data_IF_000466654027
#
_entry.id   IF_000466654027
#
_cell.length_a   1.000
_cell.length_b   1.000
_cell.length_c   1.000
_cell.angle_alpha   90.00
_cell.angle_beta   90.00
_cell.angle_gamma   90.00
#
_symmetry.space_group_name_H-M   'P 1'
#
loop_
_entity.id
_entity.type
_entity.pdbx_description
1 polymer ?
#
# COMPACT_ATOMS: atom_id res chain seq x y z
N UNK A 1 40.73 31.62 -41.69
CA UNK A 1 39.62 30.39 -42.32
C UNK A 1 38.26 31.07 -42.27
N UNK A 2 37.52 31.38 -43.24
CA UNK A 2 36.20 31.80 -43.57
C UNK A 2 35.25 30.66 -42.49
N UNK A 3 34.45 31.08 -41.67
CA UNK A 3 33.42 30.25 -40.79
C UNK A 3 32.33 30.17 -41.59
N UNK A 4 31.86 28.91 -42.04
CA UNK A 4 30.90 28.98 -42.81
C UNK A 4 29.55 29.26 -42.07
N UNK A 5 29.06 29.79 -42.19
CA UNK A 5 27.01 29.94 -41.77
C UNK A 5 26.65 28.75 -42.21
N UNK A 6 26.13 27.99 -41.23
CA UNK A 6 25.12 26.96 -41.66
C UNK A 6 23.97 27.67 -42.15
N UNK A 7 22.96 26.73 -43.18
CA UNK A 7 21.50 27.52 -43.61
C UNK A 7 21.11 27.76 -42.48
N UNK A 8 20.32 28.77 -42.38
CA UNK A 8 19.03 29.09 -41.73
C UNK A 8 18.20 27.95 -42.69
N UNK A 9 17.46 27.13 -42.17
CA UNK A 9 16.32 26.66 -42.45
C UNK A 9 14.67 27.10 -42.20
N UNK A 10 14.45 28.04 -43.67
CA UNK A 10 13.34 28.24 -43.88
C UNK A 10 12.25 27.62 -43.92
N UNK A 11 10.94 27.24 -43.10
CA UNK A 11 10.18 26.60 -43.05
C UNK A 11 9.15 26.76 -44.34
N UNK A 12 9.27 25.65 -45.13
CA UNK A 12 8.16 25.88 -46.39
C UNK A 12 6.51 26.31 -45.94
N UNK A 13 6.06 26.84 -46.64
CA UNK A 13 4.35 27.27 -46.06
C UNK A 13 3.62 26.41 -46.57
N UNK A 14 3.64 25.05 -46.67
CA UNK A 14 2.88 23.79 -46.48
C UNK A 14 2.88 23.21 -45.21
N UNK A 15 3.37 23.25 -44.18
CA UNK A 15 2.44 22.27 -42.98
C UNK A 15 1.75 22.82 -42.43
N UNK A 16 0.69 23.20 -42.82
CA UNK A 16 -1.02 23.69 -42.33
C UNK A 16 -1.98 22.64 -42.48
N UNK A 17 -1.26 20.96 -42.44
CA UNK A 17 -2.48 20.54 -42.39
C UNK A 17 -2.14 19.62 -41.18
N UNK A 18 -2.61 20.39 -39.92
CA UNK A 18 -3.38 19.58 -39.13
C UNK A 18 -4.47 18.54 -39.54
N UNK A 19 -3.92 17.35 -39.44
CA UNK A 19 -5.01 16.17 -40.02
C UNK A 19 -5.91 16.63 -38.77
N UNK A 20 -7.42 17.11 -38.99
CA UNK A 20 -8.07 16.98 -38.28
C UNK A 20 -8.45 15.43 -38.17
N UNK A 21 -8.15 15.00 -37.00
CA UNK A 21 -7.98 13.40 -36.62
C UNK A 21 -9.81 13.25 -36.19
N UNK A 22 -10.57 13.42 -37.32
CA UNK A 22 -12.04 13.20 -37.31
C UNK A 22 -12.06 11.64 -37.16
N UNK A 23 -12.36 11.40 -35.70
CA UNK A 23 -12.65 9.96 -35.07
C UNK A 23 -13.86 9.27 -35.33
N UNK A 24 -13.08 8.20 -36.28
CA UNK A 24 -13.81 7.90 -37.68
C UNK A 24 -14.55 6.95 -37.10
N UNK A 25 -14.49 6.52 -35.30
CA UNK A 25 -15.72 5.43 -34.51
C UNK A 25 -16.09 6.53 -33.06
N UNK A 26 -17.54 6.23 -33.04
CA UNK A 26 -17.69 7.24 -31.90
C UNK A 26 -16.82 6.53 -30.71
N UNK A 27 -16.91 7.04 -29.34
CA UNK A 27 -15.81 6.96 -27.76
C UNK A 27 -16.06 5.27 -27.69
N UNK A 28 -17.27 5.04 -27.40
CA UNK A 28 -17.76 3.78 -27.11
C UNK A 28 -17.15 2.82 -27.93
N UNK A 29 -16.62 2.93 -29.46
CA UNK A 29 -16.13 1.85 -30.30
C UNK A 29 -14.89 2.21 -29.74
N UNK A 30 -14.16 3.29 -29.92
CA UNK A 30 -12.65 3.29 -29.05
C UNK A 30 -12.20 2.25 -28.20
N UNK A 31 -13.46 2.34 -26.55
CA UNK A 31 -13.45 1.75 -25.54
C UNK A 31 -13.46 0.27 -26.02
N UNK A 32 -14.18 -0.18 -26.61
CA UNK A 32 -14.19 -1.68 -27.15
C UNK A 32 -13.05 -2.12 -27.77
N UNK A 33 -12.36 -1.01 -28.76
CA UNK A 33 -11.36 -1.82 -29.27
C UNK A 33 -10.05 -1.31 -27.92
N UNK A 34 -9.80 -0.60 -27.44
CA UNK A 34 -8.66 -0.54 -26.15
C UNK A 34 -9.15 -1.65 -25.64
N UNK A 35 -10.17 -2.25 -25.02
CA UNK A 35 -10.46 -3.40 -23.97
C UNK A 35 -10.08 -4.62 -24.69
N UNK A 36 -10.42 -4.84 -26.17
CA UNK A 36 -9.91 -6.29 -27.05
C UNK A 36 -9.13 -6.21 -27.10
N UNK A 37 -8.00 -4.54 -27.97
CA UNK A 37 -7.00 -4.67 -28.43
C UNK A 37 -5.78 -4.86 -26.96
N UNK A 38 -5.89 -4.88 -25.82
CA UNK A 38 -5.13 -4.53 -24.76
C UNK A 38 -4.54 -3.53 -24.62
N UNK A 39 -5.31 -2.70 -25.28
CA UNK A 39 -3.87 -0.88 -25.61
C UNK A 39 -4.33 -0.35 -24.09
N UNK A 40 -3.16 -0.03 -23.77
CA UNK A 40 -3.27 0.69 -22.20
C UNK A 40 -3.75 2.44 -22.25
N UNK A 41 -4.79 2.29 -21.44
CA UNK A 41 -5.89 3.11 -21.47
C UNK A 41 -5.00 4.91 -21.19
N UNK A 42 -4.06 5.08 -20.75
CA UNK A 42 -2.97 5.82 -20.66
C UNK A 42 -2.75 5.97 -21.87
N UNK A 43 -1.94 5.12 -22.91
CA UNK A 43 -1.69 5.45 -24.23
C UNK A 43 -2.98 5.82 -25.11
N UNK A 44 -4.32 5.88 -24.91
CA UNK A 44 -5.26 6.56 -25.22
C UNK A 44 -5.24 7.82 -24.69
N UNK A 45 -5.33 8.34 -23.41
CA UNK A 45 -4.82 9.52 -23.19
C UNK A 45 -4.42 10.35 -24.25
N UNK A 46 -3.37 10.17 -24.70
CA UNK A 46 -2.02 11.05 -25.63
C UNK A 46 -3.04 11.42 -27.16
N UNK A 47 -4.08 10.59 -27.62
CA UNK A 47 -4.28 10.64 -28.99
C UNK A 47 -4.69 12.43 -28.99
N UNK A 48 -5.73 12.75 -28.27
CA UNK A 48 -6.10 14.17 -28.76
C UNK A 48 -7.32 14.29 -27.07
N UNK A 49 -7.97 15.33 -27.43
CA UNK A 49 -9.00 16.05 -26.27
C UNK A 49 -9.85 15.25 -25.92
N UNK A 50 -10.80 14.75 -26.99
CA UNK A 50 -11.90 13.78 -26.74
C UNK A 50 -11.62 12.55 -26.00
N UNK A 51 -10.62 11.71 -26.35
CA UNK A 51 -9.58 10.53 -25.89
C UNK A 51 -9.93 10.73 -24.35
N UNK A 52 -8.69 11.65 -24.45
CA UNK A 52 -8.43 12.41 -22.72
C UNK A 52 -9.49 12.49 -21.66
N UNK A 53 -10.52 13.44 -22.19
CA UNK A 53 -11.78 13.00 -21.65
C UNK A 53 -12.30 11.78 -21.44
N UNK A 54 -12.53 11.05 -22.23
CA UNK A 54 -13.33 9.39 -21.77
C UNK A 54 -12.10 8.77 -21.01
N UNK A 55 -11.05 8.63 -21.58
CA UNK A 55 -10.05 7.96 -20.79
C UNK A 55 -9.98 8.34 -19.31
N UNK A 56 -9.24 9.10 -19.36
CA UNK A 56 -9.14 9.90 -17.82
C UNK A 56 -10.23 9.77 -16.92
N UNK A 57 -11.87 9.93 -17.41
CA UNK A 57 -12.68 10.08 -16.63
C UNK A 57 -12.55 8.52 -16.23
N UNK A 58 -12.45 7.52 -17.04
CA UNK A 58 -12.38 6.16 -16.36
C UNK A 58 -11.35 5.45 -15.69
N UNK A 59 -10.02 6.14 -15.89
CA UNK A 59 -9.03 5.77 -15.66
C UNK A 59 -8.87 6.36 -13.93
N UNK A 60 -8.81 7.39 -13.47
CA UNK A 60 -8.79 8.53 -12.47
C UNK A 60 -10.07 8.60 -11.87
N UNK A 61 -11.10 8.02 -11.93
CA UNK A 61 -12.41 8.11 -11.54
C UNK A 61 -12.24 8.01 -9.94
N UNK A 62 -11.82 6.69 -9.82
CA UNK A 62 -11.52 6.55 -8.07
C UNK A 62 -9.58 6.31 -8.09
N UNK A 63 -9.34 6.89 -7.31
CA UNK A 63 -7.56 6.77 -6.61
C UNK A 63 -7.42 6.06 -5.11
N UNK A 64 -7.13 5.03 -5.34
CA UNK A 64 -6.27 4.56 -4.56
C UNK A 64 -5.04 4.98 -3.69
N UNK A 65 -4.99 5.61 -2.83
CA UNK A 65 -3.39 6.03 -2.12
C UNK A 65 -2.66 4.44 -1.05
N UNK A 66 -1.96 4.53 -1.28
CA UNK A 66 -1.14 3.39 -0.29
C UNK A 66 -0.45 3.64 0.36
N UNK A 67 -0.40 3.90 2.07
CA UNK A 67 0.76 4.71 2.32
C UNK A 67 1.40 3.82 3.50
N UNK A 68 2.65 3.31 3.70
CA UNK A 68 3.24 2.50 4.37
C UNK A 68 4.46 3.38 4.92
N UNK A 69 3.85 3.50 6.63
CA UNK A 69 5.24 4.40 7.45
C UNK A 69 5.92 3.23 8.49
N UNK A 70 6.88 3.05 9.13
CA UNK A 70 7.45 3.08 10.00
C UNK A 70 8.35 3.62 10.50
N UNK A 71 8.30 3.30 11.79
CA UNK A 71 9.52 3.95 12.89
C UNK A 71 10.91 3.55 12.44
N UNK A 72 12.56 4.20 12.71
CA UNK A 72 13.78 3.53 12.31
C UNK A 72 14.20 2.95 13.12
N UNK A 73 13.58 2.95 14.40
CA UNK A 73 13.77 2.51 15.80
C UNK A 73 14.49 0.83 15.21
N UNK A 74 13.46 -0.54 14.76
CA UNK A 74 13.80 -1.75 14.63
C UNK A 74 15.15 -2.09 13.54
N UNK A 75 14.85 -0.74 12.40
CA UNK A 75 16.07 -1.07 11.59
C UNK A 75 17.40 -0.37 12.02
N UNK A 76 17.40 0.81 12.98
CA UNK A 76 18.44 0.75 13.87
C UNK A 76 18.94 -0.46 14.50
N UNK A 77 18.42 -0.78 15.18
CA UNK A 77 18.88 -1.57 16.23
C UNK A 77 19.16 -3.11 16.19
N UNK A 78 18.38 -3.09 14.54
CA UNK A 78 19.13 -4.63 14.07
C UNK A 78 20.35 -4.22 12.94
N UNK A 79 20.66 -2.64 12.50
CA UNK A 79 22.09 -2.57 12.02
C UNK A 79 22.91 -2.57 13.09
N UNK A 80 22.63 -2.15 14.59
CA UNK A 80 23.54 -2.28 15.29
C UNK A 80 24.21 -3.47 15.78
N UNK A 81 23.41 -4.63 16.02
CA UNK A 81 22.82 -5.80 16.31
C UNK A 81 24.12 -6.62 15.53
N UNK A 82 23.83 -6.07 14.26
CA UNK A 82 24.51 -6.83 13.27
C UNK A 82 25.78 -6.11 12.58
N UNK A 83 26.28 -4.91 13.09
CA UNK A 83 27.48 -4.66 13.08
C UNK A 83 28.43 -5.16 14.34
N UNK A 84 27.60 -5.13 15.90
CA UNK A 84 28.51 -5.61 16.95
C UNK A 84 28.64 -7.41 16.73
N UNK A 85 27.77 -7.81 16.60
CA UNK A 85 27.60 -9.24 16.38
C UNK A 85 28.19 -10.11 14.96
N UNK A 86 27.61 -9.41 13.71
CA UNK A 86 27.90 -10.34 12.67
C UNK A 86 26.93 -10.76 11.97
N UNK A 87 26.52 -11.97 11.45
CA UNK A 87 25.48 -12.60 10.80
C UNK A 87 24.41 -13.32 11.38
N UNK A 88 23.14 -13.69 11.70
CA UNK A 88 22.62 -14.60 12.16
C UNK A 88 22.86 -16.02 11.26
N UNK A 89 23.84 -16.11 10.10
CA UNK A 89 24.49 -17.26 9.19
C UNK A 89 25.74 -17.42 9.30
N UNK A 90 26.41 -18.29 9.10
CA UNK A 90 27.48 -18.16 8.50
C UNK A 90 28.07 -17.65 7.49
N UNK A 91 27.26 -18.45 6.20
CA UNK A 91 27.61 -17.23 4.94
C UNK A 91 27.61 -15.93 4.86
N UNK A 92 28.35 -15.42 4.91
CA UNK A 92 28.30 -13.56 4.47
C UNK A 92 28.01 -13.08 2.90
N UNK A 93 26.83 -12.68 2.58
CA UNK A 93 26.40 -12.11 1.27
C UNK A 93 27.92 -11.36 1.01
N UNK A 94 28.46 -11.21 0.12
CA UNK A 94 29.23 -10.13 -0.63
C UNK A 94 28.86 -8.80 -0.55
N UNK A 95 29.53 -8.14 0.51
CA UNK A 95 28.94 -6.53 0.31
C UNK A 95 27.92 -6.38 1.22
N UNK A 96 27.37 -7.11 1.62
CA UNK A 96 26.05 -6.61 2.80
C UNK A 96 26.87 -5.86 4.05
N UNK A 97 27.90 -6.47 4.56
CA UNK A 97 28.30 -5.55 5.74
C UNK A 97 28.57 -3.86 5.36
N UNK A 98 29.26 -3.79 4.00
CA UNK A 98 29.18 -2.42 3.76
C UNK A 98 27.86 -1.82 3.77
N UNK A 99 26.92 -2.37 2.41
CA UNK A 99 25.44 -1.72 2.68
C UNK A 99 24.72 -1.98 4.42
N UNK A 100 25.00 -2.46 5.28
CA UNK A 100 24.32 -2.57 6.54
C UNK A 100 25.52 -1.14 7.18
N UNK A 101 26.65 -1.03 7.05
CA UNK A 101 27.79 0.24 7.78
C UNK A 101 27.19 1.43 6.72
N UNK A 102 26.82 1.44 5.67
CA UNK A 102 26.32 2.62 4.84
C UNK A 102 24.73 3.40 5.29
N UNK A 103 23.67 2.18 5.66
CA UNK A 103 22.55 2.19 5.48
C UNK A 103 22.76 2.58 7.48
N UNK A 104 23.28 2.38 8.00
CA UNK A 104 23.33 2.85 9.73
C UNK A 104 23.62 3.99 9.83
N UNK A 105 24.99 4.86 8.80
CA UNK A 105 25.27 5.91 9.12
C UNK A 105 24.04 6.58 8.42
N UNK A 106 23.72 6.76 7.16
CA UNK A 106 22.42 7.96 6.65
C UNK A 106 21.38 7.39 7.79
N UNK A 107 21.00 6.66 8.27
CA UNK A 107 19.22 6.09 8.94
C UNK A 107 19.68 7.41 10.14
N UNK A 108 20.97 7.10 10.49
CA UNK A 108 21.17 8.36 12.30
C UNK A 108 20.64 9.56 12.56
N UNK A 109 20.27 10.47 10.78
CA UNK A 109 19.78 11.52 10.77
C UNK A 109 17.90 11.65 11.01
N UNK A 110 17.26 10.40 10.78
CA UNK A 110 15.73 10.08 10.22
C UNK A 110 15.50 9.46 11.67
N UNK A 111 13.98 9.51 11.13
CA UNK A 111 12.73 8.78 12.17
C UNK A 111 12.19 7.95 12.12
N UNK A 112 11.81 7.91 10.48
CA UNK A 112 10.85 7.38 9.84
C UNK A 112 11.17 6.70 8.52
N UNK A 113 10.33 6.07 7.75
CA UNK A 113 10.62 6.01 6.22
C UNK A 113 9.27 5.39 5.97
N UNK A 114 9.03 5.95 4.67
CA UNK A 114 8.38 5.24 3.53
C UNK A 114 8.49 3.76 3.18
N UNK A 115 7.87 2.96 3.08
CA UNK A 115 7.93 1.70 2.21
C UNK A 115 7.15 1.84 1.11
N UNK A 116 7.46 1.35 0.16
CA UNK A 116 7.10 1.14 -1.15
C UNK A 116 7.01 0.21 -0.84
N UNK A 117 5.45 -0.89 -1.44
CA UNK A 117 5.29 -2.22 -0.95
C UNK A 117 4.43 -2.76 -2.22
N UNK A 118 4.97 -4.46 -2.58
CA UNK A 118 4.12 -4.98 -3.64
C UNK A 118 3.64 -6.09 -3.12
N UNK A 119 2.65 -6.52 -3.78
CA UNK A 119 1.81 -7.64 -3.05
C UNK A 119 2.43 -8.69 -3.96
N UNK A 120 3.14 -9.58 -4.19
CA UNK A 120 3.61 -10.46 -5.15
C UNK A 120 2.21 -11.33 -5.34
N UNK A 121 2.06 -11.72 -6.95
CA UNK A 121 1.15 -12.62 -6.92
C UNK A 121 1.78 -14.56 -7.33
N UNK A 122 1.08 -15.01 -6.73
CA UNK A 122 1.52 -16.09 -7.52
C UNK A 122 0.64 -17.47 -7.05
N UNK A 123 0.04 -18.13 -8.26
CA UNK A 123 -1.36 -18.55 -8.21
C UNK A 123 -1.57 -20.18 -7.56
N UNK A 124 -0.81 -20.53 -6.61
CA UNK A 124 -0.42 -21.18 -5.62
C UNK A 124 -1.18 -20.90 -4.70
N UNK A 125 -0.10 -19.78 -4.03
CA UNK A 125 -0.63 -18.66 -3.05
C UNK A 125 -1.92 -18.16 -2.87
N UNK A 126 -2.08 -17.85 -4.39
CA UNK A 126 -3.52 -16.89 -4.37
C UNK A 126 -4.43 -17.89 -4.50
N UNK A 127 -4.59 -19.03 -4.60
CA UNK A 127 -5.76 -20.56 -4.63
C UNK A 127 -5.78 -20.91 -3.18
N UNK A 128 -4.57 -20.70 -1.93
CA UNK A 128 -5.22 -21.17 -0.93
C UNK A 128 -5.06 -20.00 0.04
N UNK A 129 -4.20 -18.73 0.16
CA UNK A 129 -4.21 -17.41 0.35
C UNK A 129 -6.17 -17.01 1.23
N UNK A 130 -6.27 -16.47 -0.72
CA UNK A 130 -7.45 -16.12 -1.19
C UNK A 130 -8.13 -16.79 -1.05
N UNK A 131 -8.35 -18.29 -0.55
CA UNK A 131 -9.63 -19.30 0.01
C UNK A 131 -10.47 -19.31 -1.07
N UNK A 132 -10.36 -19.52 -2.33
CA UNK A 132 -11.28 -19.25 -3.97
C UNK A 132 -12.26 -19.31 -3.49
N UNK A 133 -12.81 -20.07 -3.03
CA UNK A 133 -14.32 -19.73 -2.49
C UNK A 133 -14.91 -19.02 -1.65
N UNK A 134 -14.01 -17.93 -0.89
CA UNK A 134 -14.84 -17.10 0.11
C UNK A 134 -15.13 -16.35 -0.48
N UNK A 135 -16.22 -15.88 -0.31
CA UNK A 135 -16.69 -14.38 -1.14
C UNK A 135 -16.94 -13.30 -0.03
N UNK A 136 -17.22 -11.99 -0.83
CA UNK A 136 -17.50 -11.10 -0.11
C UNK A 136 -18.62 -11.20 1.00
N UNK A 137 -19.72 -12.08 0.12
CA UNK A 137 -21.31 -12.22 0.50
C UNK A 137 -21.39 -12.53 1.73
N UNK A 138 -20.41 -13.72 2.33
CA UNK A 138 -20.50 -14.75 2.91
C UNK A 138 -19.31 -13.92 4.57
N UNK A 139 -19.25 -12.75 3.97
CA UNK A 139 -18.87 -11.97 5.58
C UNK A 139 -19.54 -10.62 6.06
N UNK A 140 -19.43 -10.59 7.14
CA UNK A 140 -20.53 -9.76 8.43
C UNK A 140 -20.19 -8.47 8.06
N UNK A 141 -20.28 -7.81 6.81
CA UNK A 141 -19.75 -6.43 6.06
C UNK A 141 -21.86 -6.11 6.27
N UNK A 142 -21.92 -4.78 6.33
CA UNK A 142 -23.30 -4.49 5.99
C UNK A 142 -23.18 -4.07 4.64
N UNK A 143 -24.77 -4.99 4.29
CA UNK A 143 -24.92 -4.78 2.86
C UNK A 143 -25.17 -3.31 2.21
N UNK A 144 -25.18 -2.69 1.53
CA UNK A 144 -25.41 -2.12 0.75
C UNK A 144 -26.90 -2.05 0.74
N UNK A 145 -27.67 -0.95 0.97
CA UNK A 145 -28.82 -0.52 0.29
C UNK A 145 -28.94 -0.63 -0.92
N UNK A 146 -29.65 -1.36 -1.48
CA UNK A 146 -29.68 -1.52 -2.99
C UNK A 146 -29.26 -0.08 -4.02
N UNK A 147 -28.36 0.22 -4.63
CA UNK A 147 -28.44 1.24 -6.01
C UNK A 147 -27.14 1.89 -6.00
N UNK A 148 -26.41 2.33 -4.60
CA UNK A 148 -25.28 3.41 -4.56
C UNK A 148 -23.53 2.90 -4.74
N UNK A 149 -23.69 1.09 -4.55
CA UNK A 149 -22.17 0.80 -4.02
C UNK A 149 -21.38 0.85 -5.87
N UNK A 150 -20.47 1.72 -5.59
CA UNK A 150 -19.53 1.69 -6.74
C UNK A 150 -18.32 0.12 -7.23
N UNK A 151 -18.57 0.22 -8.47
CA UNK A 151 -18.06 -1.14 -8.65
C UNK A 151 -16.70 -0.95 -9.20
N UNK A 152 -16.44 -0.02 -9.42
CA UNK A 152 -15.15 0.72 -10.38
C UNK A 152 -14.09 -0.03 -9.71
N UNK A 153 -12.71 -0.44 -10.38
CA UNK A 153 -11.32 -0.75 -9.59
C UNK A 153 -10.72 0.57 -9.60
N UNK A 154 -9.88 1.02 -8.34
CA UNK A 154 -9.73 2.19 -7.91
C UNK A 154 -8.41 1.96 -9.10
N UNK A 155 -7.43 3.10 -9.33
CA UNK A 155 -5.97 3.33 -10.02
C UNK A 155 -4.83 3.00 -8.55
N UNK A 156 -4.35 1.94 -8.23
CA UNK A 156 -3.82 2.37 -6.62
C UNK A 156 -2.41 2.87 -7.22
N UNK A 157 -1.77 4.00 -6.38
CA UNK A 157 -0.55 4.56 -5.71
C UNK A 157 -0.09 4.07 -5.01
N UNK A 158 1.26 3.39 -4.91
CA UNK A 158 1.82 3.18 -3.69
C UNK A 158 2.67 3.97 -3.33
N UNK A 159 3.76 4.58 -4.16
CA UNK A 159 4.85 5.00 -4.31
C UNK A 159 4.89 6.38 -3.82
N UNK A 160 4.67 6.72 -3.00
CA UNK A 160 5.02 8.06 -2.11
C UNK A 160 5.75 9.56 -2.81
N UNK A 161 6.70 9.00 -3.82
CA UNK A 161 7.06 10.32 -4.70
C UNK A 161 6.03 10.76 -5.32
N UNK A 162 5.19 9.85 -6.23
CA UNK A 162 3.77 9.51 -6.90
C UNK A 162 2.86 10.27 -6.36
N UNK A 163 2.58 9.93 -5.07
CA UNK A 163 1.32 10.62 -3.80
C UNK A 163 1.99 11.64 -3.35
N UNK A 164 3.03 12.14 -3.01
CA UNK A 164 3.60 13.93 -2.94
C UNK A 164 3.34 14.25 -4.40
N UNK A 165 3.76 14.13 -5.50
CA UNK A 165 3.12 14.40 -6.69
C UNK A 165 1.81 14.88 -7.18
N UNK A 166 1.01 13.80 -6.97
CA UNK A 166 -0.55 13.86 -6.78
C UNK A 166 -0.87 14.83 -6.07
N UNK A 167 -0.51 14.59 -4.79
CA UNK A 167 -1.44 16.38 -4.01
C UNK A 167 -0.46 17.29 -4.27
N UNK A 168 0.57 17.52 -4.69
CA UNK A 168 0.80 18.34 -5.06
C UNK A 168 0.22 19.24 -6.18
N UNK A 169 0.65 18.47 -7.32
CA UNK A 169 -0.21 18.80 -8.73
C UNK A 169 -1.59 18.84 -9.27
N UNK A 170 -2.42 18.11 -8.14
CA UNK A 170 -3.50 17.63 -8.65
C UNK A 170 -4.52 18.12 -7.38
N UNK A 171 -4.00 17.60 -6.34
CA UNK A 171 -4.99 17.69 -5.17
C UNK A 171 -5.41 19.57 -4.73
N UNK A 172 -3.77 20.19 -4.39
CA UNK A 172 -3.70 21.33 -3.98
C UNK A 172 -3.37 22.40 -4.93
N UNK A 173 -3.39 22.23 -6.13
CA UNK A 173 -3.06 22.90 -7.07
C UNK A 173 -5.14 22.98 -7.76
N UNK A 174 -5.66 25.07 -7.43
CA UNK A 174 -6.80 25.19 -7.97
C UNK A 174 -6.93 24.76 -9.23
N UNK A 175 -5.81 25.15 -10.20
CA UNK A 175 -6.34 25.02 -11.22
C UNK A 175 -6.26 23.24 -12.22
N UNK A 176 -5.59 22.38 -11.60
CA UNK A 176 -5.70 20.98 -11.80
C UNK A 176 -6.76 20.71 -12.88
N UNK A 177 -6.81 20.56 -14.32
CA UNK A 177 -7.84 19.54 -15.00
C UNK A 177 -8.06 18.42 -14.36
N UNK A 178 -7.25 17.47 -14.08
CA UNK A 178 -7.06 16.23 -13.60
C UNK A 178 -8.45 16.12 -12.86
N UNK A 179 -8.41 17.18 -11.48
CA UNK A 179 -9.37 17.24 -10.46
C UNK A 179 -10.92 16.47 -11.00
N UNK A 180 -11.26 17.33 -12.17
CA UNK A 180 -12.82 16.84 -12.14
C UNK A 180 -12.93 15.63 -12.76
N UNK A 181 -12.10 14.38 -13.00
CA UNK A 181 -11.88 13.27 -13.30
C UNK A 181 -12.21 12.33 -12.04
N UNK A 182 -11.40 13.04 -11.15
CA UNK A 182 -11.39 11.93 -9.73
C UNK A 182 -13.07 12.15 -8.91
N UNK A 183 -13.72 11.43 -8.86
CA UNK A 183 -14.83 11.09 -8.29
C UNK A 183 -14.84 10.82 -6.72
N UNK A 184 -13.64 10.37 -6.11
CA UNK A 184 -13.90 9.14 -4.92
C UNK A 184 -11.70 9.26 -5.05
N UNK A 185 -11.03 9.64 -3.20
CA UNK A 185 -10.39 9.30 -3.50
C UNK A 185 -9.91 8.52 -1.78
N UNK A 186 -9.42 7.09 -1.89
CA UNK A 186 -9.11 5.72 -0.95
C UNK A 186 -7.87 6.26 -0.15
N UNK A 187 -7.81 6.50 0.95
CA UNK A 187 -6.61 6.37 1.70
C UNK A 187 -6.35 5.58 2.65
N UNK A 188 -5.50 4.55 2.23
CA UNK A 188 -5.33 3.63 3.15
C UNK A 188 -3.39 4.41 3.78
N UNK A 189 -3.53 4.26 5.21
CA UNK A 189 -2.60 4.84 5.87
C UNK A 189 -2.07 3.57 7.03
N UNK A 190 -1.04 2.87 6.77
CA UNK A 190 -0.52 2.06 7.46
C UNK A 190 0.83 2.28 8.23
N UNK A 191 0.45 2.31 9.54
CA UNK A 191 2.03 2.35 10.34
C UNK A 191 2.35 1.14 11.39
N UNK A 192 3.39 0.07 10.66
CA UNK A 192 3.57 -0.82 11.16
C UNK A 192 4.25 -1.13 12.68
N UNK A 193 4.55 0.39 13.36
CA UNK A 193 5.21 0.10 14.73
C UNK A 193 5.35 1.63 15.08
N UNK A 194 4.77 1.42 16.89
CA UNK A 194 5.18 2.64 17.77
C UNK A 194 4.20 3.79 16.65
N UNK A 195 3.19 2.90 16.37
CA UNK A 195 1.66 4.26 16.43
C UNK A 195 1.48 5.29 17.02
N UNK A 196 1.65 4.94 18.16
CA UNK A 196 1.08 5.96 19.40
C UNK A 196 2.27 7.24 19.62
N UNK A 197 3.90 6.66 19.30
CA UNK A 197 4.76 7.91 19.03
C UNK A 197 4.46 8.96 17.92
N UNK A 198 3.87 8.07 16.97
CA UNK A 198 3.43 8.90 15.59
C UNK A 198 2.58 10.25 15.76
N UNK A 199 1.38 9.42 16.82
CA UNK A 199 0.47 10.52 17.36
C UNK A 199 0.39 10.60 18.71
N UNK A 200 1.69 11.17 19.34
CA UNK A 200 1.87 11.15 20.44
C UNK A 200 1.55 12.69 20.26
N UNK A 201 2.21 13.44 19.91
CA UNK A 201 3.01 14.99 19.88
C UNK A 201 2.00 15.58 18.60
N UNK A 202 1.15 17.02 19.30
CA UNK A 202 0.60 17.85 18.77
C UNK A 202 0.54 18.14 16.81
N UNK A 203 0.30 17.27 16.39
CA UNK A 203 0.54 17.46 14.84
C UNK A 203 -0.79 17.17 14.37
N UNK A 204 -1.73 17.86 13.39
CA UNK A 204 -2.82 18.62 13.42
C UNK A 204 -3.68 17.25 13.03
N UNK A 205 -3.18 15.78 12.30
CA UNK A 205 -3.84 15.03 12.72
C UNK A 205 -3.86 14.40 13.70
N UNK A 206 -3.00 14.07 15.30
CA UNK A 206 -3.04 13.85 16.17
C UNK A 206 -4.46 15.06 16.89
N UNK A 207 -4.13 16.00 16.63
CA UNK A 207 -5.72 17.50 16.84
C UNK A 207 -6.58 16.92 16.37
N UNK A 208 -6.60 16.26 15.28
CA UNK A 208 -7.96 16.10 14.18
C UNK A 208 -8.75 14.79 14.90
N UNK A 209 -7.96 13.87 15.26
CA UNK A 209 -8.23 12.50 15.38
C UNK A 209 -8.74 12.98 16.83
N UNK A 210 -8.03 13.44 18.27
CA UNK A 210 -8.61 13.89 19.47
C UNK A 210 -9.47 14.72 19.50
N UNK A 211 -9.97 15.69 18.78
CA UNK A 211 -10.93 16.42 18.74
C UNK A 211 -11.90 16.09 18.37
N UNK A 212 -12.36 15.04 17.13
CA UNK A 212 -13.58 14.24 16.36
C UNK A 212 -13.60 13.32 17.94
N UNK A 213 -12.48 12.62 18.39
CA UNK A 213 -12.77 11.46 19.58
C UNK A 213 -13.79 12.47 20.52
N UNK A 214 -13.21 13.02 21.22
CA UNK A 214 -13.70 13.88 22.45
C UNK A 214 -15.13 14.55 22.30
N UNK A 215 -15.32 15.40 21.15
CA UNK A 215 -16.60 15.96 20.66
C UNK A 215 -17.31 15.26 19.15
N UNK A 216 -17.53 14.11 19.34
CA UNK A 216 -18.24 13.80 17.88
C UNK A 216 -19.20 14.09 17.51
N UNK A 217 -20.07 15.17 18.48
CA UNK A 217 -20.86 15.51 17.45
C UNK A 217 -20.57 16.89 16.76
N UNK A 218 -19.28 17.67 16.82
CA UNK A 218 -18.88 18.81 16.24
C UNK A 218 -18.53 18.58 14.59
N UNK A 219 -18.49 17.62 14.29
CA UNK A 219 -18.36 17.41 12.73
C UNK A 219 -19.14 16.49 12.28
N UNK A 220 -20.29 16.78 11.51
CA UNK A 220 -21.15 15.52 10.97
C UNK A 220 -20.26 14.66 9.91
N UNK A 221 -19.36 15.26 9.55
CA UNK A 221 -18.69 14.61 7.96
C UNK A 221 -17.45 13.65 8.87
N UNK A 222 -16.95 13.24 9.88
CA UNK A 222 -15.60 12.45 9.94
C UNK A 222 -16.08 11.56 11.51
N UNK A 223 -16.27 10.29 11.07
CA UNK A 223 -16.30 9.29 12.24
C UNK A 223 -15.15 8.76 12.43
N UNK A 224 -15.02 8.39 13.75
CA UNK A 224 -13.48 7.93 14.71
C UNK A 224 -14.41 6.48 15.03
N UNK A 225 -13.92 5.24 14.76
CA UNK A 225 -13.73 3.99 15.26
C UNK A 225 -12.27 3.19 15.88
N UNK A 226 -12.42 2.92 17.39
CA UNK A 226 -11.30 2.18 17.26
C UNK A 226 -11.71 0.67 17.58
N UNK A 227 -10.40 -0.37 17.11
CA UNK A 227 -10.76 -1.39 17.11
C UNK A 227 -9.47 -2.05 18.10
N UNK A 228 -9.66 -3.14 19.10
CA UNK A 228 -8.40 -4.02 19.20
C UNK A 228 -8.28 -5.13 19.08
N UNK A 229 -8.21 -5.34 17.62
CA UNK A 229 -7.73 -6.51 16.53
C UNK A 229 -6.74 -7.57 16.75
N UNK A 230 -6.31 -8.67 17.50
CA UNK A 230 -4.94 -9.10 17.09
C UNK A 230 -4.85 -9.85 15.46
N UNK A 231 -4.00 -9.50 15.11
CA UNK A 231 -3.46 -9.79 13.74
C UNK A 231 -2.97 -10.75 13.77
N UNK A 232 -3.01 -11.92 13.10
CA UNK A 232 -1.90 -13.39 13.56
C UNK A 232 -0.94 -12.94 12.49
N UNK A 233 0.26 -13.26 13.67
CA UNK A 233 1.34 -13.14 12.34
C UNK A 233 2.39 -14.50 13.06
N UNK A 234 3.43 -14.39 12.51
CA UNK A 234 4.32 -15.85 12.64
C UNK A 234 5.18 -14.97 14.15
N UNK A 235 5.30 -16.22 15.02
CA UNK A 235 6.07 -15.96 16.51
C UNK A 235 7.62 -15.68 15.57
N UNK A 236 8.21 -14.86 15.54
CA UNK A 236 9.44 -14.61 15.04
C UNK A 236 10.28 -13.83 16.11
N UNK A 237 11.62 -14.13 16.20
CA UNK A 237 12.09 -12.99 17.51
C UNK A 237 12.59 -11.78 16.82
N UNK A 238 12.11 -10.54 16.82
CA UNK A 238 12.59 -9.30 16.64
C UNK A 238 13.23 -8.51 17.38
N UNK A 239 13.56 -9.13 18.57
CA UNK A 239 14.25 -8.71 19.48
C UNK A 239 15.72 -8.41 19.18
N UNK A 240 16.50 -7.18 18.59
CA UNK A 240 17.90 -6.52 18.16
C UNK A 240 18.75 -6.84 19.60
N UNK A 241 18.59 -6.85 20.72
CA UNK A 241 19.11 -6.41 21.58
C UNK A 241 20.38 -7.49 21.68
N UNK A 242 20.00 -8.42 22.02
CA UNK A 242 20.77 -9.83 21.86
C UNK A 242 21.42 -10.73 21.27
N UNK A 243 22.31 -11.08 21.11
CA UNK A 243 23.09 -12.39 19.90
C UNK A 243 21.95 -13.29 19.48
N UNK A 244 21.06 -12.98 18.51
CA UNK A 244 20.17 -13.85 18.53
C UNK A 244 20.42 -15.31 17.37
N UNK A 245 21.24 -15.39 17.36
CA UNK A 245 22.09 -16.76 16.47
C UNK A 245 22.93 -17.62 17.64
N UNK A 246 22.80 -17.25 18.85
CA UNK A 246 23.99 -17.87 19.91
C UNK A 246 21.99 -18.57 20.97
N UNK A 247 21.20 -17.87 20.88
CA UNK A 247 20.11 -18.68 20.97
C UNK A 247 19.75 -19.62 20.96
N UNK A 248 18.94 -20.50 21.51
CA UNK A 248 19.00 -21.79 21.21
C UNK A 248 17.77 -22.04 20.68
N UNK A 249 16.78 -21.01 20.88
CA UNK A 249 14.84 -21.37 20.83
C UNK A 249 14.93 -20.40 19.02
N UNK A 250 16.01 -20.07 18.58
CA UNK A 250 16.05 -19.10 17.25
C UNK A 250 17.30 -19.57 16.26
N UNK A 251 17.12 -21.08 16.73
CA UNK A 251 18.20 -21.84 15.78
C UNK A 251 17.84 -21.46 14.24
N UNK A 252 18.98 -22.01 13.34
CA UNK A 252 18.14 -22.19 11.60
C UNK A 252 17.39 -23.13 11.73
N UNK A 253 16.84 -24.11 12.74
CA UNK A 253 16.00 -25.18 12.43
C UNK A 253 14.92 -24.39 12.41
N UNK A 254 14.39 -23.81 13.13
CA UNK A 254 13.31 -22.91 13.36
C UNK A 254 12.87 -22.05 12.21
N UNK A 255 14.00 -20.90 11.96
CA UNK A 255 14.15 -20.57 10.30
C UNK A 255 13.39 -21.61 8.64
N UNK A 256 14.36 -22.48 8.80
CA UNK A 256 14.26 -24.03 8.44
C UNK A 256 12.73 -24.09 8.44
N UNK A 257 12.10 -24.82 9.12
CA UNK A 257 10.88 -24.73 9.52
C UNK A 257 9.42 -23.79 8.58
N UNK A 258 10.19 -23.14 8.96
CA UNK A 258 9.25 -21.53 8.27
C UNK A 258 9.54 -21.76 7.15
N UNK A 259 10.45 -21.97 6.25
CA UNK A 259 11.04 -21.58 5.18
C UNK A 259 10.25 -23.01 4.50
N UNK A 260 10.35 -24.36 4.71
CA UNK A 260 9.47 -25.64 4.47
C UNK A 260 8.45 -25.08 4.52
N UNK A 261 7.61 -24.22 5.07
CA UNK A 261 6.11 -23.99 5.16
C UNK A 261 5.78 -22.61 4.00
N UNK A 262 6.74 -22.14 3.17
CA UNK A 262 6.40 -21.27 2.29
C UNK A 262 6.05 -21.85 0.82
N UNK A 263 4.94 -21.64 0.64
CA UNK A 263 4.25 -22.56 -0.94
C UNK A 263 4.98 -22.09 -2.64
N UNK A 264 5.75 -20.99 -1.93
CA UNK A 264 6.37 -20.12 -3.15
C UNK A 264 7.85 -20.58 -2.77
N UNK A 265 8.12 -21.52 -3.61
CA UNK A 265 9.65 -22.37 -3.77
C UNK A 265 10.73 -20.95 -3.43
N UNK A 266 10.35 -20.04 -4.97
CA UNK A 266 11.88 -19.15 -5.10
C UNK A 266 11.67 -18.09 -3.90
N UNK A 267 11.13 -18.22 -3.02
CA UNK A 267 10.73 -17.18 -2.02
C UNK A 267 11.52 -17.89 -0.49
N UNK A 268 11.82 -19.07 -0.42
CA UNK A 268 12.16 -19.95 0.58
C UNK A 268 13.52 -19.31 1.15
N UNK A 269 14.33 -18.89 -0.44
CA UNK A 269 15.26 -18.28 0.75
C UNK A 269 15.38 -16.92 1.48
N UNK A 270 14.28 -16.39 1.07
CA UNK A 270 13.77 -15.10 1.86
C UNK A 270 14.03 -15.34 3.08
N UNK A 271 13.24 -16.48 3.65
CA UNK A 271 12.80 -16.94 5.08
C UNK A 271 14.22 -16.97 6.05
N UNK A 272 15.02 -17.67 5.34
CA UNK A 272 16.36 -18.00 5.50
C UNK A 272 17.20 -16.76 5.64
N UNK A 273 17.22 -15.72 4.96
CA UNK A 273 17.93 -14.25 4.97
C UNK A 273 17.07 -13.36 5.16
N UNK A 274 15.98 -14.01 6.06
CA UNK A 274 15.43 -12.12 6.75
C UNK A 274 16.10 -11.10 7.03
N UNK A 275 16.50 -11.42 8.34
CA UNK A 275 17.61 -10.13 8.29
C UNK A 275 19.18 -10.49 7.85
N UNK A 276 19.60 -9.19 8.10
CA UNK A 276 19.06 -7.79 8.12
C UNK A 276 18.00 -6.83 7.18
N UNK A 277 17.67 -7.83 6.31
CA UNK A 277 16.55 -6.98 5.15
C UNK A 277 15.62 -6.28 5.62
N UNK A 278 14.82 -7.43 6.21
CA UNK A 278 12.96 -7.11 6.34
C UNK A 278 12.89 -7.20 7.97
N UNK A 279 12.77 -6.26 8.31
CA UNK A 279 13.34 -6.50 9.89
C UNK A 279 11.34 -6.01 10.12
N UNK A 280 10.69 -5.88 9.39
CA UNK A 280 9.18 -5.59 9.36
C UNK A 280 8.47 -6.78 9.13
N UNK A 281 8.87 -7.82 8.92
CA UNK A 281 8.23 -9.17 8.63
C UNK A 281 6.70 -9.50 9.45
N UNK A 282 7.12 -9.17 10.40
CA UNK A 282 5.66 -9.83 10.90
C UNK A 282 4.66 -8.26 10.49
N UNK A 283 4.71 -7.07 10.70
CA UNK A 283 4.16 -6.45 10.56
C UNK A 283 3.46 -6.32 8.82
N UNK A 284 4.12 -6.50 8.10
CA UNK A 284 4.32 -6.55 6.81
C UNK A 284 2.79 -7.41 6.38
N UNK A 285 2.74 -8.22 7.32
CA UNK A 285 1.32 -8.93 7.09
C UNK A 285 0.18 -7.79 7.33
N UNK A 286 -0.20 -6.89 7.66
CA UNK A 286 -0.99 -5.51 7.84
C UNK A 286 -0.94 -4.96 6.49
N UNK A 287 -0.19 -5.48 5.59
CA UNK A 287 -0.26 -4.53 4.50
C UNK A 287 -0.82 -5.09 3.85
N UNK A 288 -0.32 -6.87 3.90
CA UNK A 288 -1.13 -8.03 2.74
C UNK A 288 -2.82 -7.56 3.56
N UNK A 289 -3.29 -7.75 4.48
CA UNK A 289 -4.77 -7.40 5.12
C UNK A 289 -5.10 -6.19 4.30
N UNK A 290 -4.40 -5.36 4.05
CA UNK A 290 -5.14 -3.58 3.48
C UNK A 290 -4.68 -3.68 1.64
N UNK A 291 -4.03 -4.75 1.67
CA UNK A 291 -4.17 -4.84 0.05
C UNK A 291 -5.83 -5.43 -0.86
N UNK A 292 -5.71 -4.75 -1.86
CA UNK A 292 -6.83 -4.82 -2.67
C UNK A 292 -6.78 -6.32 -2.78
N UNK A 293 -6.17 -6.85 -2.73
CA UNK A 293 -6.49 -8.41 -3.42
C UNK A 293 -7.25 -8.93 -2.08
N UNK A 294 -6.82 -8.94 -0.83
CA UNK A 294 -7.25 -9.12 0.46
C UNK A 294 -8.96 -8.68 0.57
N UNK A 295 -8.69 -7.80 0.51
CA UNK A 295 -9.65 -6.59 1.05
C UNK A 295 -10.25 -5.34 -0.11
N UNK A 296 -11.34 -5.57 -0.96
CA UNK A 296 -11.43 -4.77 -1.69
C UNK A 296 -11.86 -3.81 -1.39
N UNK A 297 -12.01 -2.97 -3.06
CA UNK A 297 -12.29 -1.45 -2.42
C UNK A 297 -13.75 -1.15 -1.97
N UNK A 298 -14.93 -2.19 -2.54
CA UNK A 298 -16.05 -2.00 -2.22
C UNK A 298 -16.14 -2.66 -0.55
N UNK A 299 -15.88 -3.24 -0.45
CA UNK A 299 -15.60 -3.43 1.84
C UNK A 299 -14.85 -2.26 2.05
N UNK A 300 -14.48 -1.62 1.67
CA UNK A 300 -13.30 -0.19 2.06
C UNK A 300 -14.62 1.05 2.19
N UNK A 301 -15.26 1.20 0.74
CA UNK A 301 -16.40 1.94 1.19
C UNK A 301 -17.55 1.93 1.88
N UNK A 302 -17.93 0.43 2.24
CA UNK A 302 -18.92 -0.13 3.43
C UNK A 302 -18.38 0.11 4.81
N UNK A 303 -17.14 0.43 5.09
CA UNK A 303 -16.82 1.03 6.24
C UNK A 303 -16.78 2.54 6.16
N UNK A 304 -17.15 3.30 5.39
CA UNK A 304 -17.10 4.53 5.50
C UNK A 304 -17.72 5.15 6.38
N UNK A 305 -19.11 3.99 6.17
CA UNK A 305 -20.71 4.56 6.27
C UNK A 305 -20.62 4.15 7.70
N UNK A 306 -19.74 3.53 8.41
CA UNK A 306 -20.26 2.55 9.48
C UNK A 306 -19.89 4.28 10.62
N UNK A 307 -21.04 3.94 11.68
CA UNK A 307 -20.94 5.03 12.67
C UNK A 307 -21.41 3.84 14.28
N UNK A 308 -21.20 2.28 14.08
CA UNK A 308 -21.53 1.32 15.45
C UNK A 308 -19.93 0.68 15.09
N UNK A 309 -19.50 0.19 16.73
CA UNK A 309 -18.26 0.07 16.65
C UNK A 309 -18.38 -1.34 16.74
N UNK A 310 -19.44 -2.27 17.12
CA UNK A 310 -19.76 -3.46 16.87
C UNK A 310 -20.03 -4.42 15.64
N UNK A 311 -20.15 -3.06 14.70
CA UNK A 311 -20.26 -3.88 13.13
C UNK A 311 -18.69 -3.33 12.49
N UNK A 312 -18.16 -2.16 13.00
CA UNK A 312 -17.13 -2.11 12.31
C UNK A 312 -15.83 -3.53 13.06
N UNK A 313 -15.94 -3.81 13.95
CA UNK A 313 -15.42 -4.68 14.46
C UNK A 313 -15.57 -6.30 13.94
N UNK A 314 -16.72 -6.41 13.38
CA UNK A 314 -17.23 -7.59 12.26
C UNK A 314 -16.73 -6.79 11.43
N UNK A 315 -16.74 -5.61 10.90
CA UNK A 315 -16.82 -5.73 9.52
C UNK A 315 -14.88 -5.36 8.89
N UNK A 316 -14.39 -5.05 10.07
CA UNK A 316 -12.84 -4.91 9.54
C UNK A 316 -11.71 -5.70 8.93
N UNK A 317 -10.86 -5.37 8.06
CA UNK A 317 -9.84 -6.47 7.54
C UNK A 317 -9.32 -7.63 8.17
N UNK A 318 -8.79 -6.81 9.37
CA UNK A 318 -7.62 -8.12 10.50
C UNK A 318 -9.44 -9.25 10.86
N UNK A 319 -10.45 -8.84 10.90
CA UNK A 319 -11.35 -9.72 10.95
C UNK A 319 -11.95 -10.25 9.96
N UNK A 320 -11.84 -9.98 8.72
CA UNK A 320 -11.83 -10.38 7.22
C UNK A 320 -11.21 -11.60 7.07
N UNK A 321 -9.72 -11.40 7.27
CA UNK A 321 -8.45 -12.11 7.26
C UNK A 321 -8.50 -13.50 8.50
N UNK A 322 -9.58 -13.58 9.42
CA UNK A 322 -9.43 -14.42 10.41
C UNK A 322 -10.88 -14.98 10.18
N UNK A 323 -11.78 -14.99 10.05
CA UNK A 323 -12.45 -15.19 9.25
C UNK A 323 -12.49 -16.20 8.15
N UNK A 324 -11.97 -15.90 6.98
CA UNK A 324 -11.56 -16.83 5.88
C UNK A 324 -10.40 -17.51 6.22
N UNK A 325 -9.29 -17.69 7.26
CA UNK A 325 -8.53 -18.20 7.66
C UNK A 325 -9.56 -19.51 8.57
N UNK A 326 -10.56 -19.37 9.20
CA UNK A 326 -11.78 -20.24 9.59
C UNK A 326 -12.06 -20.82 8.68
N UNK A 327 -12.92 -20.41 7.87
CA UNK A 327 -13.41 -20.70 6.95
C UNK A 327 -12.43 -22.15 6.24
N UNK A 328 -11.12 -21.78 6.13
CA UNK A 328 -10.31 -22.87 5.37
C UNK A 328 -9.80 -23.57 6.40
N UNK A 329 -9.73 -23.29 7.40
CA UNK A 329 -9.36 -24.88 8.58
C UNK A 329 -10.82 -25.63 8.70
N UNK A 330 -12.22 -25.44 8.49
CA UNK A 330 -13.09 -25.91 8.41
C UNK A 330 -13.64 -26.68 7.28
N UNK A 331 -12.71 -25.88 6.27
CA UNK A 331 -12.98 -27.43 5.37
C UNK A 331 -11.81 -27.89 5.01
N UNK A 332 -10.53 -27.74 5.95
CA UNK A 332 -9.36 -28.73 5.78
C UNK A 332 -9.63 -29.88 6.53
N UNK A 333 -9.88 -31.59 6.29
CA UNK A 333 -9.52 -32.80 6.88
C UNK A 333 -9.16 -32.75 8.10
N UNK A 334 -8.57 -31.94 8.85
CA UNK A 334 -8.20 -32.38 10.36
C UNK A 334 -8.63 -30.40 10.82
N UNK A 335 -9.47 -30.07 11.69
CA UNK A 335 -9.87 -28.72 12.04
C UNK A 335 -8.56 -28.40 13.72
N UNK A 336 -8.04 -29.82 14.05
CA UNK A 336 -7.05 -29.49 14.89
C UNK A 336 -5.51 -29.39 14.71
N UNK A 337 -5.39 -29.59 13.11
CA UNK A 337 -4.08 -29.06 12.39
C UNK A 337 -3.68 -27.89 12.50
N UNK A 338 -3.08 -27.16 13.69
CA UNK A 338 -2.89 -25.72 13.24
C UNK A 338 -1.81 -25.14 12.08
N UNK A 339 -0.99 -26.67 11.09
CA UNK A 339 0.08 -26.42 10.50
C UNK A 339 -0.31 -25.42 9.01
N UNK A 340 -1.73 -25.89 8.83
CA UNK A 340 -2.29 -24.83 7.46
C UNK A 340 -2.45 -23.72 7.80
N UNK A 341 -2.65 -23.01 9.13
CA UNK A 341 -3.08 -22.33 9.42
C UNK A 341 -1.52 -21.18 8.95
N UNK A 342 -0.76 -21.65 10.14
CA UNK A 342 0.73 -21.31 10.21
C UNK A 342 1.17 -21.08 8.73
N UNK A 343 1.31 -21.66 7.31
CA UNK A 343 1.42 -22.27 6.19
C UNK A 343 0.57 -20.70 5.56
N UNK A 344 -0.83 -20.56 5.97
CA UNK A 344 -1.43 -19.10 5.43
C UNK A 344 -0.53 -17.86 5.97
N UNK A 345 -0.34 -17.95 6.80
CA UNK A 345 0.22 -16.75 8.15
C UNK A 345 1.53 -16.09 7.34
N UNK A 346 1.78 -17.27 7.32
CA UNK A 346 3.86 -17.01 6.43
C UNK A 346 3.59 -16.50 5.34
N UNK A 347 2.72 -17.67 4.53
CA UNK A 347 2.96 -16.94 3.02
C UNK A 347 2.41 -15.68 2.66
N UNK A 348 1.33 -15.16 3.82
CA UNK A 348 0.40 -13.73 3.61
C UNK A 348 1.72 -12.61 3.67
N UNK A 349 2.45 -12.98 4.82
CA UNK A 349 3.85 -12.19 5.20
C UNK A 349 4.44 -11.93 4.06
N UNK A 350 5.40 -12.91 3.80
CA UNK A 350 6.12 -13.33 2.88
C UNK A 350 5.76 -12.63 1.10
N UNK A 351 4.16 -12.72 0.65
CA UNK A 351 4.06 -11.75 -0.15
C UNK A 351 3.91 -10.51 -0.51
N UNK A 352 4.38 -9.76 0.52
CA UNK A 352 4.79 -8.39 0.54
C UNK A 352 6.50 -8.44 0.08
N UNK A 353 6.59 -7.58 -0.46
CA UNK A 353 8.39 -6.85 -0.75
C UNK A 353 8.02 -5.76 -0.75
N UNK A 354 9.06 -5.06 0.16
CA UNK A 354 9.70 -3.79 0.34
C UNK A 354 10.50 -3.42 -1.23
N UNK A 355 10.04 -2.45 -2.18
CA UNK A 355 10.96 -2.43 -3.40
C UNK A 355 11.59 -1.24 -2.76
N UNK A 356 11.41 -0.29 -2.22
CA UNK A 356 11.52 0.89 -2.27
C UNK A 356 11.66 1.51 -0.54
N UNK A 357 12.52 2.32 0.13
CA UNK A 357 12.82 2.91 1.13
C UNK A 357 12.67 4.88 1.01
N UNK A 358 11.97 5.52 1.13
CA UNK A 358 12.53 6.74 2.04
C UNK A 358 12.67 7.11 3.21
N UNK A 359 13.37 7.57 3.77
CA UNK A 359 14.08 8.25 4.97
C UNK A 359 13.15 9.25 5.19
N UNK A 360 12.99 9.31 6.37
CA UNK A 360 11.92 10.74 6.60
C UNK A 360 11.95 11.44 7.91
N UNK A 361 12.21 12.73 8.31
CA UNK A 361 12.40 13.37 9.84
C UNK A 361 11.10 13.16 10.18
N UNK A 362 10.70 13.36 11.76
CA UNK A 362 9.39 12.90 12.54
C UNK A 362 8.72 14.69 11.85
N UNK A 363 9.03 15.74 11.77
CA UNK A 363 8.86 17.04 11.23
C UNK A 363 8.10 16.80 9.67
N UNK A 364 8.90 16.25 8.90
CA UNK A 364 8.60 15.44 7.18
C UNK A 364 7.74 14.72 7.24
N UNK A 365 7.37 14.04 8.12
CA UNK A 365 6.21 12.56 7.87
C UNK A 365 5.21 13.87 8.48
N UNK A 366 4.88 14.63 9.98
CA UNK A 366 3.81 15.50 9.92
C UNK A 366 3.12 16.04 9.18
N UNK A 367 4.43 17.19 8.36
CA UNK A 367 3.79 17.80 7.35
C UNK A 367 3.36 16.96 6.38
N UNK A 368 3.80 15.56 5.86
CA UNK A 368 3.07 15.24 5.04
C UNK A 368 1.71 14.64 5.15
N UNK A 369 1.52 14.39 6.05
CA UNK A 369 0.17 13.53 6.77
C UNK A 369 -0.65 14.93 6.87
N UNK A 370 -0.67 16.26 7.89
CA UNK A 370 -1.20 17.68 7.83
C UNK A 370 -1.26 17.91 5.98
N UNK A 371 -0.55 18.16 5.33
CA UNK A 371 -0.68 18.47 3.42
C UNK A 371 -2.03 17.15 2.80
N UNK A 372 -1.55 15.82 3.36
CA UNK A 372 -2.82 14.52 2.65
C UNK A 372 -4.03 15.05 3.26
N UNK A 373 -4.54 15.55 4.08
CA UNK A 373 -5.25 15.47 5.10
C UNK A 373 -6.56 17.10 4.33
N UNK A 374 -5.54 17.86 4.82
CA UNK A 374 -5.75 19.61 4.58
C UNK A 374 -7.00 19.41 3.09
N UNK A 375 -6.28 19.28 2.05
CA UNK A 375 -7.72 19.03 1.00
C UNK A 375 -8.89 18.19 1.05
N UNK A 376 -9.39 17.71 2.45
CA UNK A 376 -10.57 17.32 2.55
C UNK A 376 -11.46 17.59 3.35
N UNK A 377 -10.60 18.28 4.63
CA UNK A 377 -10.76 18.77 5.75
C UNK A 377 -11.33 20.24 5.84
N UNK A 378 -11.07 20.96 4.88
CA UNK A 378 -10.85 22.55 4.68
C UNK A 378 -12.31 23.19 4.24
N UNK A 379 -13.45 23.67 5.00
CA UNK A 379 -14.22 24.23 4.13
C UNK A 379 -14.09 25.47 3.36
N UNK A 380 -14.99 25.24 2.27
CA UNK A 380 -14.70 26.61 1.11
C UNK A 380 -13.43 25.88 -0.09
N UNK A 381 -12.66 25.17 0.30
CA UNK A 381 -11.64 24.38 -0.64
C UNK A 381 -12.44 22.93 -1.41
N UNK A 382 -13.04 22.27 -0.90
CA UNK A 382 -14.41 21.61 -1.13
C UNK A 382 -14.11 21.26 -2.31
N UNK A 383 -13.16 20.21 -3.10
CA UNK A 383 -13.60 19.55 -4.49
C UNK A 383 -14.91 19.61 -4.78
N UNK A 384 -15.12 20.26 -5.41
CA UNK A 384 -16.91 20.23 -5.74
C UNK A 384 -16.73 19.33 -6.77
N UNK A 385 -17.27 17.42 -6.09
CA UNK A 385 -16.92 16.64 -7.09
C UNK A 385 -18.17 16.93 -7.90
#
# INVERSE_FOLDING_TARGET
MNISEAPIYSPSPSDQLNPKFDNVFPMEIWDLIANYGDLKSSTMLMVNKTFMQTFASKLYDTLQLTIVISTLTKMKLNDKSFLKYGFDKKEVLPGLKSQVEARHKYNKNYDYEYLETEILRDRWVDYYVNCSNFNEEQHKHPKPTKFLERKNKPEEIKSIYKIKYIMKNVFHNPQSKMKQFIKEVLIDVCVLDEMDKLLSDSNDLSKLIKENYSNPSSNEKISILRTSCKNPVVPLDDNFEKRRWEDQDETNERYQVFADKVLFSLRRSKILDLFPRDVYFKELSTVHLLSREMYSSQLRRRLFNLTDENTFNKANPVRYWCDRLLYYLNHTANPLNLDPLYTLIINAQIRVDIKHRQVETKAGINKFLSELIQPFTTPGQHLQF
#
